data_IF_511486835227
#
_entry.id   IF_511486835227
#
_cell.length_a   1.000
_cell.length_b   1.000
_cell.length_c   1.000
_cell.angle_alpha   90.00
_cell.angle_beta   90.00
_cell.angle_gamma   90.00
#
_symmetry.space_group_name_H-M   'P 1'
#
loop_
_entity.id
_entity.type
_entity.pdbx_description
1 polymer ?
#
# COMPACT_ATOMS: atom_id res chain seq x y z
N UNK A 1 -19.23 -9.59 -10.21
CA UNK A 1 -18.46 -9.04 -9.33
C UNK A 1 -17.18 -8.24 -10.46
N UNK A 2 -17.72 -6.71 -10.24
CA UNK A 2 -17.54 -5.91 -12.12
C UNK A 2 -15.61 -5.88 -12.00
N UNK A 3 -14.90 -5.77 -10.82
CA UNK A 3 -13.48 -6.15 -11.19
C UNK A 3 -12.76 -7.58 -11.66
N UNK A 4 -13.70 -9.05 -11.73
CA UNK A 4 -13.14 -9.54 -12.00
C UNK A 4 -13.21 -9.59 -13.73
N UNK A 5 -13.87 -8.54 -14.62
CA UNK A 5 -13.50 -8.26 -16.17
C UNK A 5 -12.49 -7.44 -15.86
N UNK A 6 -12.29 -6.52 -15.42
CA UNK A 6 -10.82 -5.97 -15.53
C UNK A 6 -9.20 -6.27 -15.15
N UNK A 7 -9.17 -7.54 -14.87
CA UNK A 7 -7.58 -7.79 -14.81
C UNK A 7 -6.50 -7.64 -15.32
N UNK A 8 -6.58 -7.34 -16.40
CA UNK A 8 -5.74 -7.17 -17.34
C UNK A 8 -5.92 -5.37 -18.09
N UNK A 9 -7.07 -4.48 -16.90
CA UNK A 9 -6.63 -2.80 -17.11
C UNK A 9 -5.35 -2.79 -16.74
N UNK A 10 -4.13 -2.69 -16.57
CA UNK A 10 -3.07 -2.50 -16.57
C UNK A 10 -3.16 -0.50 -17.18
N UNK A 11 -4.03 0.33 -17.14
CA UNK A 11 -3.95 1.90 -17.21
C UNK A 11 -3.31 2.87 -16.52
N UNK A 12 -3.56 2.91 -15.43
CA UNK A 12 -3.16 3.87 -14.08
C UNK A 12 -2.63 3.27 -12.88
N UNK A 13 -2.01 3.60 -12.20
CA UNK A 13 -1.33 3.31 -10.75
C UNK A 13 -2.30 2.77 -9.74
N UNK A 14 -2.79 4.11 -9.36
CA UNK A 14 -3.83 4.19 -8.83
C UNK A 14 -5.07 3.11 -8.87
N UNK A 15 -4.93 2.84 -10.02
CA UNK A 15 -6.50 2.00 -10.37
C UNK A 15 -5.68 0.48 -9.85
N UNK A 16 -4.19 0.35 -10.04
CA UNK A 16 -4.28 -0.83 -10.02
C UNK A 16 -3.91 -1.07 -8.36
N UNK A 17 -3.60 -0.28 -7.64
CA UNK A 17 -3.36 -0.10 -5.96
C UNK A 17 -5.07 -0.55 -5.59
N UNK A 18 -6.32 0.49 -6.45
CA UNK A 18 -7.43 0.32 -5.81
C UNK A 18 -7.61 -1.29 -5.97
N UNK A 19 -7.71 -1.55 -7.12
CA UNK A 19 -8.17 -2.97 -7.22
C UNK A 19 -7.01 -4.87 -6.46
N UNK A 20 -5.72 -4.36 -6.32
CA UNK A 20 -5.43 -4.59 -5.37
C UNK A 20 -5.79 -4.90 -4.43
N UNK A 21 -6.53 -3.63 -3.33
CA UNK A 21 -6.75 -3.45 -2.03
C UNK A 21 -8.12 -4.13 -2.24
N UNK A 22 -9.23 -3.96 -3.31
CA UNK A 22 -10.40 -4.10 -3.37
C UNK A 22 -10.19 -6.38 -3.71
N UNK A 23 -9.17 -6.60 -4.00
CA UNK A 23 -8.93 -8.32 -4.50
C UNK A 23 -8.77 -8.68 -3.38
N UNK A 24 -7.49 -8.16 -3.02
CA UNK A 24 -7.04 -8.65 -1.33
C UNK A 24 -8.04 -8.95 -0.61
N UNK A 25 -9.17 -8.16 -0.42
CA UNK A 25 -10.24 -7.74 0.67
C UNK A 25 -11.16 -9.26 0.34
N UNK A 26 -11.76 -9.57 -0.64
CA UNK A 26 -12.21 -10.18 -1.57
C UNK A 26 -11.88 -11.70 -1.70
N UNK A 27 -11.18 -11.84 -2.52
CA UNK A 27 -10.51 -13.17 -3.62
C UNK A 27 -9.36 -12.93 -3.56
N UNK A 28 -8.55 -13.54 -2.42
CA UNK A 28 -6.89 -12.88 -2.54
C UNK A 28 -6.21 -14.42 -3.69
N UNK A 29 -6.69 -15.28 -4.03
CA UNK A 29 -6.27 -15.94 -5.19
C UNK A 29 -6.03 -15.12 -6.45
N UNK A 30 -7.43 -14.51 -6.51
CA UNK A 30 -7.33 -13.43 -7.81
C UNK A 30 -6.58 -12.16 -7.54
N UNK A 31 -5.93 -12.26 -6.30
CA UNK A 31 -5.38 -10.87 -6.33
C UNK A 31 -3.84 -11.33 -6.37
N UNK A 32 -3.23 -12.21 -5.79
CA UNK A 32 -2.09 -12.93 -6.40
C UNK A 32 -1.88 -13.28 -8.05
N UNK A 33 -3.02 -13.39 -8.93
CA UNK A 33 -3.17 -13.88 -10.24
C UNK A 33 -2.55 -12.04 -11.10
N UNK A 34 -3.55 -11.65 -10.24
CA UNK A 34 -3.51 -9.31 -10.56
C UNK A 34 -1.93 -9.08 -9.94
N UNK A 35 -1.62 -9.86 -9.39
CA UNK A 35 0.38 -9.29 -8.62
C UNK A 35 1.04 -10.09 -10.01
N UNK A 36 1.01 -10.87 -10.13
CA UNK A 36 1.34 -11.84 -11.45
C UNK A 36 1.24 -10.96 -13.04
N UNK A 37 0.18 -10.20 -13.33
CA UNK A 37 -0.23 -9.66 -14.28
C UNK A 37 0.63 -8.32 -13.74
N UNK A 38 0.39 -7.48 -13.45
CA UNK A 38 1.16 -6.21 -13.00
C UNK A 38 2.51 -6.47 -13.18
N UNK A 39 3.25 -7.68 -12.63
CA UNK A 39 4.82 -7.86 -12.49
C UNK A 39 5.06 -8.21 -14.36
N UNK A 40 4.04 -8.95 -15.46
CA UNK A 40 4.14 -9.32 -16.71
C UNK A 40 4.21 -7.34 -17.33
N UNK A 41 3.31 -6.76 -16.86
CA UNK A 41 3.31 -5.96 -17.72
C UNK A 41 4.25 -4.77 -17.34
N UNK A 42 4.68 -5.01 -16.57
CA UNK A 42 6.12 -3.90 -15.68
C UNK A 42 6.96 -4.20 -16.77
N UNK A 43 7.76 -5.82 -16.89
CA UNK A 43 8.77 -6.54 -17.38
C UNK A 43 8.72 -6.10 -19.30
N UNK A 44 7.68 -6.18 -19.84
CA UNK A 44 6.92 -6.09 -21.22
C UNK A 44 6.60 -4.93 -21.96
N UNK A 45 6.08 -3.67 -21.08
CA UNK A 45 5.23 -2.52 -21.67
C UNK A 45 6.43 -1.28 -22.15
N UNK A 46 6.06 -0.91 -22.88
CA UNK A 46 7.05 0.05 -23.69
C UNK A 46 6.01 1.54 -23.93
N UNK A 47 5.02 1.83 -23.15
CA UNK A 47 4.13 2.30 -22.79
C UNK A 47 4.47 3.72 -22.64
N UNK A 48 3.70 4.81 -22.38
CA UNK A 48 3.84 6.33 -21.77
C UNK A 48 3.84 6.23 -20.23
N UNK A 49 3.98 4.86 -19.71
CA UNK A 49 4.12 5.01 -18.19
C UNK A 49 5.20 4.72 -17.40
N UNK A 50 5.60 5.76 -16.43
CA UNK A 50 7.40 5.99 -16.50
C UNK A 50 7.75 4.55 -15.58
N UNK A 51 9.06 3.81 -16.07
CA UNK A 51 9.41 2.62 -15.53
C UNK A 51 9.47 2.75 -13.60
N UNK A 52 9.77 4.31 -13.31
CA UNK A 52 9.28 4.63 -11.46
C UNK A 52 8.00 4.11 -11.11
N UNK A 53 7.28 4.89 -11.97
CA UNK A 53 6.26 4.56 -11.40
C UNK A 53 5.50 3.08 -11.53
N UNK A 54 5.56 2.06 -12.52
CA UNK A 54 5.71 0.87 -12.48
C UNK A 54 6.16 -0.03 -11.55
N UNK A 55 7.11 0.21 -11.40
CA UNK A 55 8.24 -0.09 -10.13
C UNK A 55 6.84 -0.23 -8.82
N UNK A 56 7.21 1.34 -8.61
CA UNK A 56 6.64 1.85 -7.07
C UNK A 56 5.11 1.04 -7.06
N UNK A 57 3.81 0.43 -7.96
CA UNK A 57 2.99 0.03 -8.36
C UNK A 57 3.34 -1.45 -7.88
N UNK A 58 4.20 -1.91 -8.38
CA UNK A 58 4.05 -3.71 -8.45
C UNK A 58 4.82 -3.68 -6.90
N UNK A 59 5.68 -3.16 -6.43
CA UNK A 59 6.09 -3.13 -5.44
C UNK A 59 5.06 -2.39 -4.08
N UNK A 60 3.67 -1.63 -4.35
CA UNK A 60 2.91 -1.13 -3.22
C UNK A 60 1.92 -2.44 -3.27
N UNK A 61 1.69 -3.09 -4.95
CA UNK A 61 0.58 -3.71 -4.82
C UNK A 61 1.35 -5.06 -3.88
N UNK A 62 2.53 -5.45 -4.06
CA UNK A 62 3.44 -6.41 -3.22
C UNK A 62 2.94 -6.37 -1.49
N UNK A 63 3.28 -5.59 -0.89
CA UNK A 63 2.97 -5.00 0.33
C UNK A 63 1.53 -5.19 0.43
N UNK A 64 0.86 -5.43 -0.71
CA UNK A 64 -1.02 -4.53 0.13
C UNK A 64 -0.84 -6.76 0.30
N UNK A 65 -0.62 -7.45 -0.26
CA UNK A 65 -0.58 -8.88 -0.66
C UNK A 65 -0.10 -9.68 0.64
N UNK A 66 1.20 -8.81 0.66
CA UNK A 66 1.71 -9.33 2.00
C UNK A 66 1.17 -9.16 3.17
N UNK A 67 0.00 -8.03 3.53
CA UNK A 67 -0.29 -7.59 4.63
C UNK A 67 -1.77 -8.62 4.54
N UNK A 68 -2.16 -8.46 3.72
CA UNK A 68 -3.18 -9.46 3.43
C UNK A 68 -3.33 -11.29 3.85
N UNK A 69 -1.70 -11.70 3.45
CA UNK A 69 -1.43 -12.87 3.56
C UNK A 69 -0.90 -13.08 5.01
N UNK A 70 -1.35 -12.16 5.99
CA UNK A 70 -0.16 -11.80 7.64
C UNK A 70 0.83 -11.90 7.60
N UNK A 71 1.83 -11.97 6.06
CA UNK A 71 3.27 -11.58 6.35
C UNK A 71 3.80 -10.06 6.02
N UNK A 72 3.14 -10.03 7.60
CA UNK A 72 3.45 -8.58 8.42
C UNK A 72 4.42 -7.79 8.16
N UNK A 73 6.12 -8.46 8.19
CA UNK A 73 7.74 -7.96 8.53
C UNK A 73 7.65 -7.68 6.89
N UNK A 74 7.37 -8.64 5.87
CA UNK A 74 7.20 -8.30 4.65
C UNK A 74 6.49 -6.92 4.18
N UNK A 75 5.38 -6.75 4.85
CA UNK A 75 4.86 -5.87 4.14
C UNK A 75 5.58 -4.18 4.80
N UNK A 76 5.91 -4.66 6.21
CA UNK A 76 6.79 -3.19 6.76
C UNK A 76 8.44 -3.06 6.21
N UNK A 77 9.00 -3.71 6.24
CA UNK A 77 10.00 -3.87 4.99
C UNK A 77 9.80 -2.86 3.12
N UNK A 78 8.84 -3.41 2.73
CA UNK A 78 8.38 -2.92 1.97
C UNK A 78 7.88 -1.29 1.84
N UNK A 79 6.92 -0.85 2.51
CA UNK A 79 6.54 -0.01 3.31
C UNK A 79 7.46 0.85 3.65
N UNK A 80 8.79 0.80 4.26
CA UNK A 80 9.10 1.84 5.08
C UNK A 80 10.47 2.40 3.65
N UNK A 81 10.22 1.49 2.55
CA UNK A 81 11.07 1.68 1.54
C UNK A 81 10.31 2.63 0.27
N UNK A 82 9.55 2.49 0.41
CA UNK A 82 8.64 3.35 -0.83
C UNK A 82 7.07 4.04 -0.24
N UNK A 83 6.99 3.78 0.75
CA UNK A 83 5.97 5.27 0.98
C UNK A 83 5.86 6.31 0.85
N UNK A 84 6.79 7.05 0.94
CA UNK A 84 7.43 8.61 0.81
C UNK A 84 7.14 8.54 -0.90
N UNK A 85 7.23 7.82 -1.69
CA UNK A 85 7.23 7.72 -3.14
C UNK A 85 6.17 7.67 -3.61
N UNK A 86 4.65 7.51 -2.66
CA UNK A 86 3.65 7.00 -3.50
C UNK A 86 2.85 8.10 -3.58
N UNK A 87 3.69 9.18 -3.91
CA UNK A 87 2.93 10.37 -4.35
C UNK A 87 3.16 9.51 -5.87
N UNK A 88 3.74 9.18 -6.78
CA UNK A 88 4.01 9.61 -7.67
C UNK A 88 3.12 8.09 -8.85
N UNK A 89 1.97 7.15 -7.95
CA UNK A 89 1.29 6.30 -8.14
C UNK A 89 -0.14 7.26 -8.71
N UNK A 90 0.08 9.07 -8.27
CA UNK A 90 -1.52 9.94 -8.47
C UNK A 90 -2.29 9.43 -7.18
N UNK A 91 -3.76 9.87 -7.63
CA UNK A 91 -4.49 9.43 -6.70
C UNK A 91 -4.68 10.28 -5.84
N UNK A 92 -6.04 9.87 -4.55
CA UNK A 92 -6.28 10.33 -3.56
C UNK A 92 -5.10 10.47 -2.50
N UNK A 93 -5.39 11.48 -1.46
CA UNK A 93 -4.96 11.38 -0.33
C UNK A 93 -5.85 10.05 0.76
N UNK A 94 -6.62 10.07 0.41
CA UNK A 94 -7.19 8.52 1.13
C UNK A 94 -6.80 7.51 1.13
N UNK A 95 -6.85 7.15 -0.36
CA UNK A 95 -6.22 5.85 -0.78
C UNK A 95 -4.21 5.57 -0.49
N UNK A 96 -3.72 7.01 -0.74
CA UNK A 96 -2.49 7.02 0.42
C UNK A 96 -2.75 6.91 2.09
N UNK A 97 -3.52 7.08 2.38
CA UNK A 97 -3.43 6.61 3.71
C UNK A 97 -3.98 5.39 4.46
N UNK A 98 -4.64 4.98 3.23
CA UNK A 98 -4.71 3.40 3.77
C UNK A 98 -3.19 2.57 3.66
N UNK A 99 -2.22 2.56 3.20
CA UNK A 99 -1.13 2.44 2.88
C UNK A 99 -0.54 2.81 4.15
N UNK A 100 -0.52 4.18 4.86
CA UNK A 100 -0.03 4.29 5.85
C UNK A 100 -0.48 3.74 7.16
N UNK A 101 -1.78 3.18 6.98
CA UNK A 101 -2.36 2.79 8.23
C UNK A 101 -2.09 0.99 8.01
N UNK A 102 -2.47 0.39 6.73
CA UNK A 102 -1.10 -0.79 6.73
C UNK A 102 0.06 -1.16 7.46
N UNK A 103 0.59 0.06 7.11
CA UNK A 103 2.24 0.00 7.76
C UNK A 103 2.02 0.11 9.49
N UNK A 104 1.27 0.74 9.78
CA UNK A 104 0.77 1.23 11.22
C UNK A 104 0.61 0.05 11.73
N UNK A 105 -0.42 -1.21 11.47
CA UNK A 105 -1.34 -1.71 11.81
C UNK A 105 -0.06 -3.29 11.78
N UNK A 106 0.54 -3.17 10.80
CA UNK A 106 1.66 -4.22 10.60
C UNK A 106 2.52 -4.09 11.86
N UNK A 107 3.18 -3.20 11.64
CA UNK A 107 4.29 -2.56 12.93
C UNK A 107 3.38 -2.92 14.08
N UNK A 108 2.07 -2.66 14.34
CA UNK A 108 1.08 -3.44 16.01
C UNK A 108 1.45 -4.80 15.98
N UNK A 109 0.88 -5.47 14.95
CA UNK A 109 1.07 -7.06 15.01
C UNK A 109 2.48 -7.26 15.02
N UNK A 110 2.82 -6.73 14.97
CA UNK A 110 4.84 -7.08 15.10
C UNK A 110 5.59 -6.43 16.05
N UNK A 111 5.02 -5.83 17.35
CA UNK A 111 5.10 -5.36 18.01
C UNK A 111 6.52 -4.55 18.38
N UNK A 112 6.53 -3.61 17.28
CA UNK A 112 7.94 -3.12 16.82
C UNK A 112 7.51 -1.86 17.49
N UNK A 113 8.01 -1.48 18.53
CA UNK A 113 7.24 -0.30 19.89
C UNK A 113 8.40 0.92 19.41
N UNK A 114 9.25 0.95 18.86
CA UNK A 114 10.50 1.87 18.22
C UNK A 114 9.50 2.12 17.39
N UNK A 115 9.43 1.67 16.30
CA UNK A 115 8.53 2.44 14.77
C UNK A 115 7.44 2.66 14.80
N UNK A 116 6.60 2.13 15.89
CA UNK A 116 5.34 2.73 16.39
C UNK A 116 5.83 3.89 16.65
N UNK A 117 5.97 4.69 18.03
CA UNK A 117 6.77 5.41 17.88
C UNK A 117 7.33 6.53 17.11
N UNK A 118 7.78 6.22 16.16
CA UNK A 118 8.23 7.07 15.19
C UNK A 118 7.41 7.50 14.48
N UNK A 119 6.72 5.78 13.75
CA UNK A 119 5.24 6.71 13.09
C UNK A 119 4.30 7.49 13.43
N UNK A 120 3.97 7.60 14.78
CA UNK A 120 3.33 8.27 15.15
C UNK A 120 3.25 9.94 15.47
N UNK A 121 4.94 9.93 16.08
CA UNK A 121 5.63 11.35 16.20
C UNK A 121 5.34 12.20 14.69
N UNK A 122 5.41 10.99 13.63
CA UNK A 122 6.13 11.94 12.68
C UNK A 122 4.61 12.11 11.66
N UNK A 123 3.53 11.56 12.07
CA UNK A 123 1.99 11.28 11.32
C UNK A 123 1.75 12.57 12.66
N UNK A 124 1.47 12.68 13.49
CA UNK A 124 1.18 13.82 14.45
C UNK A 124 1.78 15.66 14.10
N UNK A 125 2.95 15.27 14.12
CA UNK A 125 4.00 16.31 13.23
C UNK A 125 2.98 17.03 11.74
N UNK A 126 3.18 16.20 11.27
CA UNK A 126 2.14 16.24 9.74
C UNK A 126 1.14 16.58 9.84
N UNK A 127 0.02 16.14 11.25
CA UNK A 127 -1.25 16.69 11.18
C UNK A 127 -1.62 17.09 12.52
N UNK A 128 -0.83 18.12 13.05
CA UNK A 128 -1.15 18.42 14.93
C UNK A 128 -2.78 18.90 14.84
N UNK A 129 -3.80 18.80 14.13
CA UNK A 129 -4.91 19.19 14.48
C UNK A 129 -5.60 17.51 14.41
N UNK A 130 -5.42 16.55 13.84
CA UNK A 130 -6.13 15.60 13.47
C UNK A 130 -6.45 14.79 14.70
N UNK A 131 -7.79 14.99 15.22
CA UNK A 131 -8.21 13.90 16.26
C UNK A 131 -7.88 12.40 16.69
N UNK A 132 -8.05 12.11 15.44
CA UNK A 132 -7.38 10.60 15.41
C UNK A 132 -6.06 10.43 15.53
N UNK A 133 -5.34 11.25 14.70
CA UNK A 133 -3.93 11.07 15.29
C UNK A 133 -3.73 11.23 16.92
N UNK A 134 -4.15 12.17 17.50
CA UNK A 134 -3.75 12.51 18.79
C UNK A 134 -4.47 11.37 19.49
N UNK A 135 -5.71 10.89 19.33
CA UNK A 135 -6.04 9.34 19.74
C UNK A 135 -5.16 8.36 19.88
N UNK A 136 -4.81 8.25 18.80
CA UNK A 136 -3.10 7.43 18.46
C UNK A 136 -2.24 6.99 19.16
N UNK A 137 -1.86 8.70 19.27
CA UNK A 137 -0.86 8.81 20.18
C UNK A 137 -1.10 8.42 21.56
N UNK A 138 -2.28 8.75 22.64
CA UNK A 138 -2.57 8.58 23.98
C UNK A 138 -3.02 7.24 24.47
N UNK A 139 -2.88 6.07 23.18
CA UNK A 139 -3.85 4.64 23.71
C UNK A 139 -1.93 3.87 22.93
N UNK A 140 -0.89 4.20 22.71
CA UNK A 140 0.33 4.04 22.28
C UNK A 140 1.46 4.27 23.16
N UNK A 141 1.64 5.56 23.06
CA UNK A 141 2.59 6.22 23.64
C UNK A 141 2.65 6.55 25.15
#
# INVERSE_FOLDING_TARGET
NKIKTRLDDNLLAFIDIHFMICLCFNDIDNAKDYLKNIKKYQDSSNDTYTEISKTITFTLCEAIVSYRTNNFNKCILILEEVLDKSYLIGGSNAQRDILNLMLFDSLLKTKNNDKIQNFLNIRTISRPNNKFCNKLQELYL
#
